data_IF_294786065052
#
_entry.id   IF_294786065052
#
_cell.length_a   1.000
_cell.length_b   1.000
_cell.length_c   1.000
_cell.angle_alpha   90.00
_cell.angle_beta   90.00
_cell.angle_gamma   90.00
#
_symmetry.space_group_name_H-M   'P 1'
#
loop_
_entity.id
_entity.type
_entity.pdbx_description
1 polymer ?
#
# COMPACT_ATOMS: atom_id res chain seq x y z
N UNK A 1 14.44 1.77 -6.02
CA UNK A 1 14.12 3.35 -6.17
C UNK A 1 13.94 3.92 -5.10
N UNK A 2 12.74 3.80 -3.98
CA UNK A 2 12.53 4.32 -2.78
C UNK A 2 13.66 4.75 -1.90
N UNK A 3 14.80 4.24 -1.93
CA UNK A 3 16.19 4.64 -1.16
C UNK A 3 16.38 5.50 -1.97
N UNK A 4 16.42 5.97 -3.08
CA UNK A 4 17.13 7.17 -3.65
C UNK A 4 16.19 7.92 -3.47
N UNK A 5 14.84 7.79 -3.46
CA UNK A 5 13.83 8.80 -3.65
C UNK A 5 14.12 9.89 -2.02
N UNK A 6 14.60 8.56 -0.74
CA UNK A 6 14.64 9.69 0.69
C UNK A 6 15.74 10.08 0.70
N UNK A 7 17.21 9.50 0.08
CA UNK A 7 18.66 9.90 0.11
C UNK A 7 18.55 11.18 -0.86
N UNK A 8 17.70 11.29 -1.65
CA UNK A 8 17.88 12.61 -2.48
C UNK A 8 16.93 14.03 -2.16
N UNK A 9 15.90 13.23 -1.22
CA UNK A 9 15.01 14.52 -0.68
C UNK A 9 13.74 15.54 -1.59
N UNK A 10 13.57 13.98 -2.24
CA UNK A 10 12.42 14.10 -3.42
C UNK A 10 10.92 14.18 -2.87
N UNK A 11 10.34 14.95 -2.81
CA UNK A 11 9.14 15.48 -2.53
C UNK A 11 8.25 14.50 -3.47
N UNK A 12 7.87 13.29 -3.82
CA UNK A 12 7.49 12.53 -4.78
C UNK A 12 6.38 11.50 -4.25
N UNK A 13 5.02 11.14 -4.60
CA UNK A 13 4.57 9.87 -4.72
C UNK A 13 5.03 8.29 -4.90
N UNK A 14 5.26 7.49 -4.20
CA UNK A 14 5.69 6.44 -5.13
C UNK A 14 4.52 5.21 -5.14
N UNK A 15 3.90 5.58 -6.40
CA UNK A 15 2.57 4.77 -6.76
C UNK A 15 3.17 3.26 -7.27
N UNK A 16 2.28 2.00 -6.37
CA UNK A 16 2.26 0.96 -6.91
C UNK A 16 0.87 0.40 -7.75
N UNK A 17 1.02 0.17 -8.93
CA UNK A 17 -0.33 0.02 -10.27
C UNK A 17 0.47 -1.41 -10.43
N UNK A 18 -0.83 -2.68 -10.61
CA UNK A 18 -0.72 -4.02 -10.45
C UNK A 18 -0.68 -4.73 -9.45
N UNK A 19 -1.86 -5.94 -9.35
CA UNK A 19 -1.47 -6.87 -8.08
C UNK A 19 -1.43 -6.77 -6.55
N UNK A 20 -1.76 -5.61 -6.49
CA UNK A 20 -2.71 -4.62 -5.06
C UNK A 20 -3.47 -5.65 -4.32
N UNK A 21 -3.34 -6.25 -3.39
CA UNK A 21 -4.09 -7.13 -2.70
C UNK A 21 -4.10 -6.74 -1.28
N UNK A 22 -5.17 -6.91 -0.28
CA UNK A 22 -5.07 -7.29 1.38
C UNK A 22 -4.09 -7.67 1.66
N UNK A 23 -3.39 -8.95 0.77
CA UNK A 23 -2.05 -9.99 1.56
C UNK A 23 -0.69 -9.19 1.56
N UNK A 24 -0.67 -8.34 0.49
CA UNK A 24 0.16 -7.62 0.04
C UNK A 24 0.65 -6.25 0.44
N UNK A 25 -0.51 -5.64 0.58
CA UNK A 25 0.05 -3.77 0.65
C UNK A 25 0.47 -3.64 1.76
N UNK A 26 0.53 -3.99 2.97
CA UNK A 26 1.27 -3.83 3.97
C UNK A 26 2.93 -3.88 3.55
N UNK A 27 3.08 -4.80 3.05
CA UNK A 27 4.67 -4.99 2.22
C UNK A 27 4.92 -3.81 1.82
N UNK A 28 4.21 -3.89 0.43
CA UNK A 28 4.65 -2.98 -0.19
C UNK A 28 5.05 -1.24 0.30
N UNK A 29 4.00 -0.89 1.59
CA UNK A 29 3.89 0.11 2.48
C UNK A 29 5.43 0.25 2.47
N UNK A 30 5.52 -0.91 3.72
CA UNK A 30 6.89 -1.09 4.16
C UNK A 30 8.40 -0.96 3.12
N UNK A 31 8.13 -1.16 2.11
CA UNK A 31 8.70 -1.07 0.87
C UNK A 31 9.35 0.26 0.31
N UNK A 32 8.20 1.57 0.99
CA UNK A 32 8.47 2.87 1.03
C UNK A 32 6.76 3.63 -0.53
N UNK A 33 6.10 2.64 -0.56
CA UNK A 33 4.66 2.85 -1.40
C UNK A 33 3.87 3.73 -0.33
N UNK A 34 2.90 4.74 -0.89
CA UNK A 34 2.46 5.48 -0.82
C UNK A 34 1.05 5.62 -1.11
N UNK A 35 1.02 5.49 -2.53
CA UNK A 35 -0.14 5.63 -3.17
C UNK A 35 -0.47 3.78 -4.01
N UNK A 36 -1.56 3.85 -3.84
CA UNK A 36 -1.68 1.99 -4.90
C UNK A 36 -2.94 2.13 -5.49
N UNK A 37 -2.87 1.33 -6.50
CA UNK A 37 -4.28 1.09 -7.43
C UNK A 37 -4.31 -0.35 -7.01
N UNK A 38 -5.84 -0.72 -6.80
CA UNK A 38 -6.36 -1.77 -6.56
C UNK A 38 -7.56 -2.09 -7.18
N UNK A 39 -7.46 -2.10 -8.43
CA UNK A 39 -7.95 -3.68 -9.52
C UNK A 39 -9.05 -4.35 -8.98
N UNK A 40 -8.98 -5.61 -9.29
CA UNK A 40 -9.23 -6.59 -9.15
C UNK A 40 -9.63 -7.43 -7.22
N UNK A 41 -8.97 -6.69 -6.88
CA UNK A 41 -9.11 -6.92 -5.38
C UNK A 41 -10.24 -6.06 -5.09
N UNK A 42 -10.54 -4.93 -5.70
CA UNK A 42 -11.80 -4.19 -5.47
C UNK A 42 -13.31 -4.80 -5.84
N UNK A 43 -13.39 -4.64 -7.39
CA UNK A 43 -14.26 -4.76 -8.23
C UNK A 43 -14.49 -6.44 -8.20
N UNK A 44 -13.87 -7.40 -8.01
CA UNK A 44 -14.27 -8.66 -7.99
C UNK A 44 -14.78 -9.30 -6.25
N UNK A 45 -14.48 -7.99 -5.67
CA UNK A 45 -15.05 -8.40 -4.22
C UNK A 45 -16.22 -8.47 -3.68
N UNK A 46 -16.96 -9.52 -2.82
CA UNK A 46 -18.24 -9.69 -2.88
C UNK A 46 -18.74 -8.26 -1.49
N UNK A 47 -17.84 -8.06 -1.22
CA UNK A 47 -17.95 -6.38 -0.26
C UNK A 47 -16.36 -5.64 0.27
N UNK A 48 -16.57 -4.74 -1.47
CA UNK A 48 -15.46 -4.05 -1.38
C UNK A 48 -15.64 -2.95 -0.19
N UNK A 49 -15.89 -3.01 0.23
CA UNK A 49 -16.38 -1.64 1.49
C UNK A 49 -15.17 -2.52 2.92
N UNK A 50 -15.29 -4.08 2.74
CA UNK A 50 -15.13 -4.46 3.92
C UNK A 50 -13.33 -4.70 3.01
N UNK A 51 -13.07 -4.82 2.13
CA UNK A 51 -12.22 -4.74 1.17
C UNK A 51 -10.86 -3.85 1.70
N UNK A 52 -11.80 -2.48 1.35
CA UNK A 52 -10.85 -1.21 1.35
C UNK A 52 -10.63 -1.12 2.80
N UNK A 53 -11.51 -1.62 3.64
CA UNK A 53 -11.08 -1.20 4.90
C UNK A 53 -9.83 -2.09 6.09
N UNK A 54 -9.82 -3.42 5.04
CA UNK A 54 -8.91 -4.32 5.97
C UNK A 54 -7.61 -3.84 5.06
N UNK A 55 -8.04 -3.20 3.91
CA UNK A 55 -6.54 -2.67 2.71
C UNK A 55 -5.63 -1.99 3.46
N UNK A 56 -6.97 -0.56 4.25
CA UNK A 56 -6.23 0.66 5.30
C UNK A 56 -5.53 0.06 6.65
N UNK A 57 -6.33 -0.89 7.26
CA UNK A 57 -5.87 -1.58 8.31
C UNK A 57 -4.45 -1.94 8.38
N UNK A 58 -3.96 -2.84 7.60
CA UNK A 58 -2.92 -3.37 6.85
C UNK A 58 -1.77 -2.61 6.46
N UNK A 59 -2.06 -1.40 5.61
CA UNK A 59 -1.17 0.13 5.87
C UNK A 59 -0.75 0.87 7.08
N UNK A 60 -2.31 0.81 8.24
CA UNK A 60 -1.70 1.30 9.58
C UNK A 60 -0.92 0.65 10.32
N UNK A 61 -1.37 -1.08 10.40
CA UNK A 61 -0.42 -2.29 10.97
C UNK A 61 1.41 -1.85 10.37
N UNK A 62 1.35 -1.43 9.32
CA UNK A 62 2.45 -1.40 8.38
C UNK A 62 3.93 -0.03 8.96
N UNK A 63 2.62 1.04 9.06
CA UNK A 63 3.02 2.19 9.57
C UNK A 63 3.50 1.83 11.45
N UNK A 64 3.11 1.48 12.05
CA UNK A 64 3.38 1.03 13.55
C UNK A 64 4.68 0.25 13.73
N UNK A 65 6.11 1.12 13.78
CA UNK A 65 7.02 0.20 14.44
C UNK A 65 6.70 -0.74 15.45
N UNK A 66 7.13 -1.74 15.24
CA UNK A 66 7.70 -3.15 15.98
C UNK A 66 8.44 -1.89 17.03
N UNK A 67 8.21 -1.53 18.55
CA UNK A 67 9.15 -1.75 18.92
C UNK A 67 10.17 -2.31 19.54
#
# INVERSE_FOLDING_TARGET
LAGRIAREKLLVDLEVDGGVKVENIARLRRAGANVFVAGSAIFESPDYRSTIRRMREEIARADRRLV
#
